data_IF_524828508969
#
_entry.id   IF_524828508969
#
_cell.length_a   1.000
_cell.length_b   1.000
_cell.length_c   1.000
_cell.angle_alpha   90.00
_cell.angle_beta   90.00
_cell.angle_gamma   90.00
#
_symmetry.space_group_name_H-M   'P 1'
#
loop_
_entity.id
_entity.type
_entity.pdbx_description
1 polymer ?
#
# COMPACT_ATOMS: atom_id res chain seq x y z
N UNK A 1 -14.55 0.67 8.82
CA UNK A 1 -13.45 2.04 8.63
C UNK A 1 -13.26 2.57 7.31
N UNK A 2 -12.86 3.58 6.86
CA UNK A 2 -12.77 3.92 5.44
C UNK A 2 -10.57 4.36 5.70
N UNK A 3 -10.30 3.65 4.79
CA UNK A 3 -8.78 4.61 4.99
C UNK A 3 -8.11 4.94 3.62
N UNK A 4 -7.66 6.00 3.63
CA UNK A 4 -7.30 6.97 2.35
C UNK A 4 -6.38 6.16 1.34
N UNK A 5 -6.51 6.48 0.18
CA UNK A 5 -6.01 5.76 -0.76
C UNK A 5 -4.17 6.11 -0.12
N UNK A 6 -3.48 4.89 -0.86
CA UNK A 6 -1.90 5.35 -0.37
C UNK A 6 -0.94 5.95 -1.07
N UNK A 7 -0.23 7.14 -0.86
CA UNK A 7 0.33 7.57 -0.61
C UNK A 7 1.71 6.85 -1.70
N UNK A 8 2.09 7.77 -3.25
CA UNK A 8 3.57 7.57 -3.73
C UNK A 8 4.93 8.48 -3.63
N UNK A 9 5.41 8.22 -2.39
CA UNK A 9 6.39 9.46 -2.33
C UNK A 9 7.20 9.57 -3.26
N UNK A 10 7.55 8.78 -4.55
CA UNK A 10 8.18 8.94 -5.65
C UNK A 10 7.47 9.76 -6.88
N UNK A 11 6.10 10.04 -6.34
CA UNK A 11 5.41 10.54 -7.54
C UNK A 11 4.43 11.50 -6.83
N UNK A 12 5.12 13.01 -6.10
CA UNK A 12 4.53 13.74 -5.43
C UNK A 12 3.27 14.72 -6.04
N UNK A 13 3.34 14.68 -7.37
CA UNK A 13 2.06 15.58 -7.88
C UNK A 13 0.88 14.96 -8.84
N UNK A 14 0.82 13.59 -8.22
CA UNK A 14 -0.22 12.94 -9.01
C UNK A 14 -1.62 13.03 -8.13
N UNK A 15 -2.57 13.39 -9.25
CA UNK A 15 -3.85 13.56 -9.14
C UNK A 15 -4.59 12.22 -7.87
N UNK A 16 -5.17 12.77 -7.42
CA UNK A 16 -5.77 11.91 -5.66
C UNK A 16 -6.03 10.32 -5.61
N UNK A 17 -6.59 10.47 -7.26
CA UNK A 17 -7.43 8.52 -7.54
C UNK A 17 -6.51 8.61 -8.93
N UNK A 18 -5.52 8.86 -9.41
CA UNK A 18 -5.23 8.61 -10.68
C UNK A 18 -3.84 8.83 -10.66
N UNK A 19 -2.74 7.85 -11.01
CA UNK A 19 -1.47 8.15 -11.97
C UNK A 19 -0.91 7.40 -13.05
N UNK A 20 -0.33 7.84 -13.81
CA UNK A 20 0.38 7.07 -14.81
C UNK A 20 1.59 6.90 -14.11
N UNK A 21 2.24 5.96 -14.14
CA UNK A 21 3.33 4.98 -13.53
C UNK A 21 4.21 4.50 -15.21
N UNK A 22 5.14 5.24 -15.00
CA UNK A 22 6.17 5.50 -16.25
C UNK A 22 7.51 4.22 -15.85
N UNK A 23 7.37 3.13 -15.99
CA UNK A 23 8.75 1.69 -15.58
C UNK A 23 9.89 2.83 -15.79
N UNK A 24 9.67 3.05 -16.84
CA UNK A 24 11.07 4.08 -16.82
C UNK A 24 11.60 5.33 -15.78
N UNK A 25 10.96 5.68 -15.16
CA UNK A 25 10.77 6.50 -14.22
C UNK A 25 11.14 6.00 -12.88
N UNK A 26 11.28 4.21 -12.68
CA UNK A 26 10.94 3.65 -11.55
C UNK A 26 12.43 2.83 -11.52
N UNK A 27 13.42 3.61 -10.61
CA UNK A 27 14.79 2.85 -10.67
C UNK A 27 15.17 1.38 -10.54
N UNK A 28 13.86 0.87 -9.24
CA UNK A 28 13.54 0.05 -8.87
C UNK A 28 12.59 -0.82 -8.62
N UNK A 29 11.99 -0.78 -6.98
CA UNK A 29 10.58 -1.06 -6.14
C UNK A 29 9.27 0.30 -6.52
N UNK A 30 8.48 0.12 -6.42
CA UNK A 30 7.82 1.09 -6.12
C UNK A 30 7.03 1.07 -4.89
N UNK A 31 7.76 2.47 -4.14
CA UNK A 31 7.37 2.34 -2.81
C UNK A 31 6.21 2.89 -2.60
N UNK A 32 5.30 2.50 -1.74
CA UNK A 32 4.08 2.75 -1.39
C UNK A 32 3.53 2.96 -0.02
N UNK A 33 3.49 4.66 0.81
CA UNK A 33 3.02 5.19 2.23
C UNK A 33 1.59 4.45 2.00
N UNK A 34 1.87 4.05 3.58
CA UNK A 34 0.59 4.06 4.34
C UNK A 34 0.18 5.65 4.42
N UNK A 35 -0.87 6.21 4.32
CA UNK A 35 -1.21 7.74 5.19
C UNK A 35 -1.19 7.58 6.32
N UNK A 36 -0.41 8.62 6.85
CA UNK A 36 -0.13 8.98 8.81
C UNK A 36 -1.64 9.79 9.54
N UNK A 37 -1.88 9.11 10.79
CA UNK A 37 -3.15 9.60 11.09
C UNK A 37 -4.24 9.43 11.06
N UNK A 38 -4.16 8.35 10.20
CA UNK A 38 -5.44 6.93 10.11
C UNK A 38 -5.39 6.39 11.62
N UNK A 39 -6.44 6.10 12.27
CA UNK A 39 -6.63 5.36 13.37
C UNK A 39 -6.33 3.78 13.37
N UNK A 40 -4.73 3.68 12.94
CA UNK A 40 -4.57 2.48 12.58
C UNK A 40 -4.29 1.46 13.42
N UNK A 41 -4.85 0.23 13.76
CA UNK A 41 -4.32 -0.06 15.05
C UNK A 41 -2.98 -0.84 15.22
N UNK A 42 -1.75 -0.77 15.84
CA UNK A 42 -0.93 -1.01 16.20
C UNK A 42 -0.25 -2.58 16.43
N UNK A 43 -1.23 -3.46 16.53
CA UNK A 43 -1.40 -4.92 16.43
C UNK A 43 -1.76 -5.41 14.98
N UNK A 44 -1.86 -4.50 14.44
CA UNK A 44 -1.89 -5.58 12.80
C UNK A 44 -0.99 -5.58 11.90
N UNK A 45 -1.29 -6.02 11.00
CA UNK A 45 -0.12 -5.87 9.76
C UNK A 45 -0.58 -5.14 8.72
N UNK A 46 0.00 -4.69 7.76
CA UNK A 46 -0.47 -4.21 6.80
C UNK A 46 0.42 -4.38 5.34
N UNK A 47 -0.25 -5.09 4.03
CA UNK A 47 0.48 -5.08 2.99
C UNK A 47 -0.20 -4.60 1.41
N UNK A 48 0.54 -4.35 1.06
CA UNK A 48 -0.04 -4.08 -0.86
C UNK A 48 -0.19 -4.61 -1.48
N UNK A 49 -1.68 -4.56 -2.24
CA UNK A 49 -2.18 -5.09 -3.19
C UNK A 49 -2.32 -4.99 -4.50
N UNK A 50 -2.37 -5.63 -5.46
CA UNK A 50 -2.85 -5.24 -7.12
C UNK A 50 -4.16 -5.89 -7.45
N UNK A 51 -4.78 -4.87 -8.30
CA UNK A 51 -5.98 -5.90 -8.87
C UNK A 51 -7.34 -5.30 -8.75
N UNK A 52 -7.99 -5.46 -9.45
CA UNK A 52 -9.54 -4.35 -9.68
C UNK A 52 -10.53 -5.22 -8.19
N UNK A 53 -10.14 -6.59 -7.58
CA UNK A 53 -10.98 -7.00 -6.80
C UNK A 53 -10.26 -6.95 -5.26
N UNK A 54 -10.46 -6.71 -4.12
CA UNK A 54 -9.83 -6.31 -3.22
C UNK A 54 -9.87 -7.66 -2.25
N UNK A 55 -10.31 -8.61 -2.65
CA UNK A 55 -10.74 -9.80 -1.93
C UNK A 55 -10.09 -10.68 -2.59
N UNK A 56 -9.85 -10.63 -3.59
CA UNK A 56 -9.22 -11.59 -4.78
C UNK A 56 -8.02 -10.47 -5.31
N UNK A 57 -7.01 -10.38 -4.66
CA UNK A 57 -6.32 -9.57 -5.73
C UNK A 57 -5.39 -10.52 -6.58
N UNK A 58 -4.98 -10.04 -7.91
CA UNK A 58 -3.95 -10.66 -8.66
C UNK A 58 -2.73 -10.77 -8.11
N UNK A 59 -2.21 -9.71 -7.40
CA UNK A 59 -1.07 -9.59 -6.50
C UNK A 59 -0.95 -9.29 -5.17
N UNK A 60 -0.10 -9.48 -4.53
CA UNK A 60 0.18 -9.35 -3.03
C UNK A 60 1.59 -9.01 -2.58
N UNK A 61 1.71 -8.32 -1.63
CA UNK A 61 3.44 -7.48 -1.41
C UNK A 61 3.34 -8.52 -0.04
N UNK A 62 4.50 -8.05 0.51
CA UNK A 62 5.21 -8.51 1.79
C UNK A 62 4.16 -7.70 3.15
N UNK A 63 3.87 -7.93 4.16
CA UNK A 63 3.05 -7.63 5.30
C UNK A 63 4.58 -7.20 5.71
N UNK A 64 3.73 -5.27 6.42
CA UNK A 64 4.63 -5.01 7.58
C UNK A 64 3.98 -4.89 8.40
N UNK A 65 4.83 -4.55 9.78
CA UNK A 65 4.08 -4.58 11.17
C UNK A 65 3.47 -3.00 11.17
N UNK A 66 2.29 -2.67 11.57
CA UNK A 66 2.21 -1.35 11.97
C UNK A 66 1.97 -0.80 12.88
N UNK A 67 2.74 -1.30 14.01
CA UNK A 67 3.37 -0.52 15.52
C UNK A 67 4.73 -1.59 15.82
N UNK A 68 5.27 -1.25 16.82
CA UNK A 68 6.28 -1.96 17.55
C UNK A 68 6.07 -2.10 19.11
N UNK A 69 6.31 -2.80 19.68
CA UNK A 69 6.22 -2.79 21.27
C UNK A 69 7.42 -1.67 21.97
N UNK A 70 6.65 -0.68 22.60
CA UNK A 70 7.29 0.40 23.36
C UNK A 70 7.40 -0.41 25.09
N UNK A 71 9.22 -0.84 25.23
CA UNK A 71 8.94 -0.88 26.67
C UNK A 71 8.71 0.22 27.76
N UNK A 72 8.98 1.10 27.33
CA UNK A 72 8.85 2.44 28.10
C UNK A 72 7.50 2.58 28.37
N UNK A 73 6.60 2.50 27.67
CA UNK A 73 4.84 2.38 28.27
C UNK A 73 4.44 1.11 28.52
N UNK A 74 5.57 -0.01 27.90
CA UNK A 74 4.67 -0.94 28.47
C UNK A 74 3.43 -1.25 27.51
N UNK A 75 3.68 -1.22 26.06
CA UNK A 75 2.10 -0.81 25.23
C UNK A 75 2.38 -0.87 24.01
N UNK A 76 1.95 -1.68 23.27
CA UNK A 76 1.99 -1.37 21.35
C UNK A 76 1.93 0.30 20.79
N UNK A 77 2.99 0.72 19.89
CA UNK A 77 2.82 2.12 19.14
C UNK A 77 2.72 1.77 17.95
N UNK A 78 1.91 2.95 17.03
CA UNK A 78 1.37 2.63 16.25
C UNK A 78 2.51 3.43 15.54
N UNK A 79 2.96 2.83 14.49
CA UNK A 79 4.28 3.41 13.48
C UNK A 79 3.86 4.60 12.32
N UNK A 80 4.53 5.36 11.97
CA UNK A 80 4.19 6.59 11.03
C UNK A 80 5.21 6.12 9.94
N UNK A 81 4.62 6.76 8.82
CA UNK A 81 6.03 6.50 7.42
C UNK A 81 5.73 4.84 6.90
N UNK A 82 4.54 4.28 7.32
CA UNK A 82 5.07 2.99 7.09
C UNK A 82 5.18 2.71 5.11
N UNK A 83 6.20 2.45 4.87
CA UNK A 83 6.79 1.99 3.30
C UNK A 83 6.48 0.50 3.36
N UNK A 84 5.78 0.46 2.11
CA UNK A 84 5.53 -0.66 1.06
C UNK A 84 5.93 -0.96 0.13
N UNK A 85 6.65 -2.29 -0.58
CA UNK A 85 7.38 -2.06 -1.44
C UNK A 85 6.55 -3.39 -2.58
N UNK A 86 6.47 -2.60 -4.37
CA UNK A 86 6.22 -3.46 -5.01
C UNK A 86 6.96 -3.53 -6.28
N UNK A 87 7.46 -4.61 -6.44
CA UNK A 87 8.78 -4.98 -7.58
C UNK A 87 8.36 -4.42 -8.39
N UNK A 88 9.19 -3.96 -9.79
CA UNK A 88 9.24 -3.10 -10.84
C UNK A 88 9.02 -4.60 -11.44
N UNK A 89 8.85 -6.08 -11.47
CA UNK A 89 8.74 -6.75 -12.30
C UNK A 89 7.17 -7.10 -12.10
N UNK A 90 6.49 -7.36 -11.38
CA UNK A 90 5.09 -7.52 -10.48
C UNK A 90 4.12 -5.98 -11.54
N UNK A 91 4.62 -5.05 -11.38
CA UNK A 91 4.27 -3.89 -12.16
C UNK A 91 3.94 -3.98 -13.91
N UNK A 92 4.88 -4.45 -14.22
CA UNK A 92 5.07 -5.17 -15.81
C UNK A 92 4.75 -6.25 -16.53
N UNK A 93 3.69 -6.65 -15.31
CA UNK A 93 2.84 -7.64 -15.90
C UNK A 93 1.38 -6.87 -16.08
N UNK A 94 1.28 -5.84 -16.11
CA UNK A 94 -0.14 -4.63 -16.23
C UNK A 94 0.68 -3.81 -17.13
N UNK A 95 1.58 -3.72 -17.90
CA UNK A 95 1.73 -2.71 -18.81
C UNK A 95 0.88 -2.22 -20.41
N UNK A 96 0.80 -1.27 -20.24
CA UNK A 96 -0.30 -0.82 -21.03
C UNK A 96 -1.54 -0.56 -20.40
N UNK A 97 -2.03 -1.44 -19.16
CA UNK A 97 -3.41 -1.66 -18.62
C UNK A 97 -3.31 -0.58 -17.34
N UNK A 98 -4.42 -0.68 -16.97
CA UNK A 98 -4.90 -0.01 -15.47
C UNK A 98 -4.73 -1.10 -14.98
N UNK A 99 -4.19 -1.17 -13.44
CA UNK A 99 -4.36 -1.52 -11.85
C UNK A 99 -4.77 -0.93 -10.83
N UNK A 100 -5.67 -1.17 -10.03
CA UNK A 100 -6.28 -0.57 -8.75
C UNK A 100 -4.67 -0.85 -7.97
N UNK A 101 -4.30 -0.48 -6.95
CA UNK A 101 -3.07 -0.21 -6.16
C UNK A 101 -3.87 -0.35 -4.68
N UNK A 102 -4.02 -0.82 -3.82
CA UNK A 102 -4.45 -0.65 -2.31
C UNK A 102 -3.61 -1.24 -1.86
N UNK A 103 -3.71 -1.02 -0.26
CA UNK A 103 -3.36 -1.50 0.91
C UNK A 103 -4.30 -2.15 1.55
N UNK A 104 -4.10 -3.46 2.35
CA UNK A 104 -5.09 -4.37 3.43
C UNK A 104 -4.72 -4.37 4.33
N UNK A 105 -4.92 -4.50 5.38
CA UNK A 105 -4.70 -4.74 6.68
C UNK A 105 -5.08 -5.92 7.07
N UNK A 106 -4.42 -6.75 7.68
CA UNK A 106 -4.16 -8.05 7.97
C UNK A 106 -4.51 -8.24 10.00
N UNK A 107 -5.38 -8.17 10.59
CA UNK A 107 -6.00 -8.65 12.03
C UNK A 107 -5.77 -10.55 12.24
N UNK A 108 -5.56 -10.46 13.46
CA UNK A 108 -5.64 -12.40 14.10
C UNK A 108 -6.71 -12.44 14.33
N UNK A 109 -7.78 -12.30 14.09
CA UNK A 109 -9.18 -12.27 13.19
C UNK A 109 -10.04 -12.21 12.47
N UNK A 110 -9.18 -12.16 11.35
CA UNK A 110 -9.41 -12.32 9.62
C UNK A 110 -10.57 -10.98 9.55
N UNK A 111 -10.21 -9.87 9.90
CA UNK A 111 -11.06 -8.71 9.12
C UNK A 111 -9.72 -8.02 8.62
N UNK A 112 -9.98 -7.79 7.29
CA UNK A 112 -8.75 -7.29 6.13
C UNK A 112 -9.72 -5.89 5.23
N UNK A 113 -9.19 -4.63 6.26
CA UNK A 113 -10.14 -3.58 5.93
C UNK A 113 -9.36 -3.44 4.98
N UNK A 114 -9.69 -2.53 3.57
CA UNK A 114 -8.53 -2.32 2.41
C UNK A 114 -9.15 -0.58 2.61
N UNK A 115 -7.95 0.00 1.49
CA UNK A 115 -7.99 1.28 1.76
C UNK A 115 -8.66 1.42 0.56
N UNK A 116 -9.26 3.10 0.17
CA UNK A 116 -9.81 3.54 -1.21
C UNK A 116 -8.61 3.47 -2.63
N UNK A 117 -8.89 3.03 -3.62
CA UNK A 117 -8.19 2.63 -4.69
C UNK A 117 -7.33 3.54 -5.35
N UNK A 118 -6.29 3.31 -5.92
CA UNK A 118 -5.06 4.10 -6.34
C UNK A 118 -5.19 3.67 -7.89
N UNK A 119 -5.43 4.41 -8.77
CA UNK A 119 -5.21 3.72 -10.04
C UNK A 119 -4.11 4.20 -10.54
N UNK A 120 -3.22 2.96 -11.25
CA UNK A 120 -2.16 2.99 -11.72
C UNK A 120 -2.39 2.46 -13.01
N UNK A 121 -2.20 3.53 -14.15
CA UNK A 121 -2.10 3.36 -15.64
C UNK A 121 -0.69 2.93 -15.76
N UNK A 122 -0.09 1.63 -16.07
CA UNK A 122 1.44 1.27 -16.31
C UNK A 122 1.95 1.56 -17.53
N UNK A 123 3.09 2.11 -17.63
CA UNK A 123 3.59 2.59 -18.64
C UNK A 123 5.02 1.76 -18.93
N UNK A 124 5.58 1.90 -20.34
CA UNK A 124 7.22 1.39 -20.84
C UNK A 124 7.97 2.77 -19.76
#
# INVERSE_FOLDING_TARGET
MTFAAAHLPQFPDHASDSIILRLSNLDDDLIVQVPDGQNTPPNWDVYPILGDDPEEPEWQGLSEPTGVWDDALDDMVGMTGIELSIPRFELEKYLNSTVELRYKFADESSLEPSSEPLKLFVEA
#
